data_IF_450953249624
#
_entry.id   IF_450953249624
#
_cell.length_a   1.000
_cell.length_b   1.000
_cell.length_c   1.000
_cell.angle_alpha   90.00
_cell.angle_beta   90.00
_cell.angle_gamma   90.00
#
_symmetry.space_group_name_H-M   'P 1'
#
loop_
_entity.id
_entity.type
_entity.pdbx_description
1 polymer ?
#
# COMPACT_ATOMS: atom_id res chain seq x y z
N UNK A 1 45.65 -37.26 -2.53
CA UNK A 1 44.37 -36.98 -3.07
C UNK A 1 42.82 -37.45 -2.75
N UNK A 2 42.65 -38.00 -1.34
CA UNK A 2 41.50 -38.50 -0.58
C UNK A 2 40.98 -37.05 0.08
N UNK A 3 41.48 -36.12 0.49
CA UNK A 3 41.42 -35.17 0.90
C UNK A 3 40.41 -33.88 0.42
N UNK A 4 40.97 -34.08 -1.28
CA UNK A 4 40.57 -32.78 -2.02
C UNK A 4 39.28 -33.50 -2.52
N UNK A 5 39.12 -34.58 -2.51
CA UNK A 5 38.16 -35.31 -2.60
C UNK A 5 36.70 -35.02 -1.52
N UNK A 6 36.97 -35.48 -0.22
CA UNK A 6 36.41 -34.93 0.85
C UNK A 6 36.04 -33.79 0.50
N UNK A 7 36.85 -32.94 0.63
CA UNK A 7 36.72 -31.32 0.98
C UNK A 7 35.89 -30.81 0.02
N UNK A 8 35.96 -31.56 -1.35
CA UNK A 8 34.88 -31.06 -2.37
C UNK A 8 33.59 -31.28 -2.63
N UNK A 9 33.61 -32.63 -1.82
CA UNK A 9 32.23 -33.23 -2.11
C UNK A 9 30.97 -32.45 -0.57
N UNK A 10 32.26 -31.71 0.38
CA UNK A 10 31.57 -31.20 1.42
C UNK A 10 31.01 -29.68 0.58
N UNK A 11 31.88 -28.62 0.38
CA UNK A 11 31.65 -27.78 -0.55
C UNK A 11 30.60 -27.89 -1.77
N UNK A 12 30.25 -29.14 -2.40
CA UNK A 12 29.35 -29.31 -3.20
C UNK A 12 28.15 -29.13 -2.39
N UNK A 13 28.17 -29.93 -1.60
CA UNK A 13 26.97 -30.60 -0.17
C UNK A 13 26.34 -29.26 0.04
N UNK A 14 27.18 -28.09 0.49
CA UNK A 14 26.80 -26.66 1.26
C UNK A 14 26.51 -26.03 0.22
N UNK A 15 26.76 -25.87 -0.80
CA UNK A 15 26.08 -24.79 -2.02
C UNK A 15 25.05 -25.34 -1.96
N UNK A 16 24.78 -27.12 -2.62
CA UNK A 16 23.29 -27.48 -2.82
C UNK A 16 21.98 -27.05 -2.28
N UNK A 17 22.80 -27.14 -0.63
CA UNK A 17 21.68 -27.08 0.33
C UNK A 17 21.44 -25.48 0.64
N UNK A 18 21.99 -24.42 0.10
CA UNK A 18 22.35 -23.25 0.06
C UNK A 18 20.85 -22.54 -1.05
N UNK A 19 21.33 -23.46 -2.03
CA UNK A 19 20.00 -23.26 -3.42
C UNK A 19 19.37 -23.78 -2.92
N UNK A 20 18.93 -24.83 -2.31
CA UNK A 20 17.50 -25.46 -2.01
C UNK A 20 16.62 -24.52 -1.35
N UNK A 21 17.77 -23.75 -0.03
CA UNK A 21 17.10 -22.86 0.76
C UNK A 21 16.48 -21.60 0.06
N UNK A 22 17.57 -21.26 -1.20
CA UNK A 22 17.15 -20.22 -1.24
C UNK A 22 15.49 -20.44 -2.32
N UNK A 23 15.70 -21.55 -3.12
CA UNK A 23 14.08 -21.40 -3.94
C UNK A 23 13.05 -22.08 -2.81
N UNK A 24 13.60 -22.64 -1.65
CA UNK A 24 12.02 -22.96 -0.95
C UNK A 24 11.56 -21.18 -0.42
N UNK A 25 12.55 -20.41 -0.23
CA UNK A 25 12.26 -19.60 0.63
C UNK A 25 11.59 -18.48 -0.91
N UNK A 26 11.94 -18.77 -1.85
CA UNK A 26 10.89 -18.00 -2.71
C UNK A 26 9.92 -18.53 -3.45
N UNK A 27 9.74 -19.57 -2.81
CA UNK A 27 8.51 -20.54 -3.28
C UNK A 27 7.52 -20.12 -2.13
N UNK A 28 7.95 -20.35 -0.86
CA UNK A 28 7.22 -20.01 0.49
C UNK A 28 6.62 -18.17 -0.25
N UNK A 29 7.31 -17.62 -0.46
CA UNK A 29 7.00 -16.13 -0.48
C UNK A 29 5.83 -15.67 -1.64
N UNK A 30 6.07 -16.69 -2.38
CA UNK A 30 5.45 -16.50 -3.87
C UNK A 30 4.01 -17.37 -3.22
N UNK A 31 4.00 -18.25 -2.43
CA UNK A 31 2.79 -18.67 -2.39
C UNK A 31 2.00 -18.26 -1.04
N UNK A 32 2.97 -17.15 -0.36
CA UNK A 32 2.42 -16.44 0.73
C UNK A 32 1.35 -15.50 0.06
N UNK A 33 2.07 -14.55 -0.56
CA UNK A 33 1.21 -13.56 -1.76
C UNK A 33 0.12 -13.88 -1.99
N UNK A 34 -0.27 -15.04 -3.30
CA UNK A 34 -0.86 -15.97 -3.67
C UNK A 34 -1.92 -16.58 -2.32
N UNK A 35 -1.43 -16.74 -1.40
CA UNK A 35 -2.88 -17.37 -0.02
C UNK A 35 -3.36 -15.67 0.44
N UNK A 36 -2.74 -14.76 0.44
CA UNK A 36 -3.33 -13.38 1.18
C UNK A 36 -4.00 -12.54 0.03
N UNK A 37 -3.49 -12.81 -1.36
CA UNK A 37 -4.66 -11.91 -2.57
C UNK A 37 -5.56 -12.77 -2.73
N UNK A 38 -5.92 -14.43 -2.67
CA UNK A 38 -6.61 -14.93 -2.66
C UNK A 38 -7.62 -15.00 -1.14
N UNK A 39 -7.45 -14.59 -0.17
CA UNK A 39 -8.33 -14.29 1.38
C UNK A 39 -8.50 -12.87 0.94
N UNK A 40 -8.35 -12.00 0.37
CA UNK A 40 -8.67 -10.29 0.28
C UNK A 40 -9.58 -10.68 -0.91
N UNK A 41 -9.61 -11.25 -1.84
CA UNK A 41 -10.19 -11.50 -2.67
C UNK A 41 -11.90 -12.20 -2.18
N UNK A 42 -11.56 -13.38 -1.56
CA UNK A 42 -12.86 -13.90 -0.85
C UNK A 42 -13.45 -12.76 0.04
N UNK A 43 -13.16 -12.61 0.94
CA UNK A 43 -13.61 -11.63 2.44
C UNK A 43 -13.45 -9.99 2.03
N UNK A 44 -12.71 -9.76 0.87
CA UNK A 44 -12.38 -8.16 1.30
C UNK A 44 -13.77 -7.26 0.20
N UNK A 45 -14.15 -6.20 0.97
CA UNK A 45 -15.02 -5.19 0.25
C UNK A 45 -13.98 -4.15 -0.23
N UNK A 46 -15.04 -3.98 -1.31
CA UNK A 46 -14.35 -2.66 -2.95
C UNK A 46 -14.52 -1.69 -1.84
N UNK A 47 -13.15 -0.55 -1.50
CA UNK A 47 -13.18 0.35 -0.82
C UNK A 47 -12.76 1.80 -1.87
N UNK A 48 -12.70 3.04 -1.92
CA UNK A 48 -11.98 4.16 -2.04
C UNK A 48 -10.80 4.09 -1.46
N UNK A 49 -9.91 4.06 -1.95
CA UNK A 49 -8.31 4.94 -1.41
C UNK A 49 -7.87 6.20 -2.33
N UNK A 50 -7.09 6.68 -1.80
CA UNK A 50 -6.51 7.88 -2.23
C UNK A 50 -4.79 7.33 -1.86
N UNK A 51 -4.17 7.30 -2.67
CA UNK A 51 -2.67 7.59 -2.52
C UNK A 51 -2.40 9.24 -2.13
N UNK A 52 -1.74 9.05 -0.83
CA UNK A 52 -1.09 9.75 -0.40
C UNK A 52 0.45 10.12 -0.32
N UNK A 53 1.21 9.14 -0.74
CA UNK A 53 2.75 9.13 -1.28
C UNK A 53 2.82 8.07 -1.65
N UNK A 54 3.74 8.22 -2.79
CA UNK A 54 4.37 6.53 -3.65
C UNK A 54 5.53 7.03 -4.50
N UNK A 55 6.36 6.56 -4.94
CA UNK A 55 7.14 7.11 -5.28
C UNK A 55 7.13 7.60 -6.63
N UNK A 56 7.66 9.26 -7.40
CA UNK A 56 6.91 10.15 -8.33
C UNK A 56 7.61 9.51 -9.69
N UNK A 57 8.54 9.07 -9.62
CA UNK A 57 9.25 8.25 -11.40
C UNK A 57 7.96 6.88 -11.07
N UNK A 58 8.02 5.81 -10.52
CA UNK A 58 6.68 5.58 -10.33
C UNK A 58 4.83 5.65 -10.78
N UNK A 59 4.53 6.94 -10.05
CA UNK A 59 3.28 7.15 -10.66
C UNK A 59 3.80 8.19 -12.13
N UNK A 60 5.04 8.67 -12.58
CA UNK A 60 4.59 9.21 -13.93
C UNK A 60 5.48 8.41 -14.97
N UNK A 61 5.95 7.79 -14.56
CA UNK A 61 6.87 6.73 -16.05
C UNK A 61 6.65 4.97 -15.53
N UNK A 62 6.24 4.63 -16.87
CA UNK A 62 5.92 3.11 -17.01
C UNK A 62 7.15 2.04 -16.87
N UNK A 63 8.86 2.67 -16.01
CA UNK A 63 9.68 2.08 -15.90
C UNK A 63 10.30 1.15 -14.74
N UNK A 64 9.22 1.61 -13.94
CA UNK A 64 8.80 0.98 -12.75
C UNK A 64 7.71 -0.06 -12.82
N UNK A 65 7.86 -1.46 -12.25
CA UNK A 65 6.66 -2.49 -12.24
C UNK A 65 5.74 -2.85 -10.91
N UNK A 66 6.70 -2.24 -9.80
CA UNK A 66 5.71 -2.57 -8.62
C UNK A 66 6.77 -0.89 -7.53
N UNK A 67 5.72 -0.38 -7.13
CA UNK A 67 6.30 0.25 -5.36
C UNK A 67 5.35 0.30 -4.81
N UNK A 68 5.99 0.59 -3.52
CA UNK A 68 5.41 0.81 -2.19
C UNK A 68 4.25 2.32 -2.13
N UNK A 69 3.39 2.15 -1.74
CA UNK A 69 2.51 3.71 -1.53
C UNK A 69 1.83 3.41 -0.42
N UNK A 70 2.01 4.93 0.34
CA UNK A 70 0.90 5.31 1.24
C UNK A 70 -0.30 5.56 0.90
N UNK A 71 -1.54 5.00 1.48
CA UNK A 71 -2.84 5.29 0.92
C UNK A 71 -3.52 5.47 2.21
N UNK A 72 -4.34 6.33 2.19
CA UNK A 72 -5.71 5.89 2.93
C UNK A 72 -6.85 5.71 1.93
N UNK A 73 -8.05 5.10 2.89
CA UNK A 73 -9.29 4.37 2.56
C UNK A 73 -10.45 4.53 3.41
N UNK A 74 -11.66 4.61 3.01
CA UNK A 74 -12.70 4.40 3.69
C UNK A 74 -13.63 3.51 3.84
N UNK A 75 -14.54 2.72 4.54
CA UNK A 75 -15.28 1.82 3.90
C UNK A 75 -16.62 2.39 3.93
N UNK A 76 -17.07 3.60 3.66
CA UNK A 76 -18.27 4.35 3.19
C UNK A 76 -18.43 4.27 1.70
N UNK A 77 -19.78 4.47 1.42
CA UNK A 77 -19.87 4.10 -0.12
C UNK A 77 -19.22 5.17 -0.93
N UNK A 78 -18.46 4.51 -1.88
CA UNK A 78 -18.28 5.51 -2.86
C UNK A 78 -18.96 6.43 -3.41
N UNK A 79 -18.55 7.74 -3.23
CA UNK A 79 -19.58 8.81 -3.44
C UNK A 79 -18.42 10.11 -4.08
N UNK A 80 -18.95 10.72 -4.85
CA UNK A 80 -18.11 12.29 -5.37
C UNK A 80 -17.99 13.02 -4.15
N UNK A 81 -18.87 13.10 -3.23
CA UNK A 81 -18.36 13.61 -2.40
C UNK A 81 -17.37 13.34 -1.17
N UNK A 82 -17.20 12.11 -1.14
CA UNK A 82 -16.15 11.09 -0.09
C UNK A 82 -14.79 10.97 -0.92
N UNK A 83 -14.58 11.00 -2.57
CA UNK A 83 -13.71 11.31 -2.91
C UNK A 83 -12.61 12.69 -2.62
N UNK A 84 -13.59 13.53 -3.26
CA UNK A 84 -13.14 14.91 -3.05
C UNK A 84 -12.68 15.22 -1.72
N UNK A 85 -13.73 14.53 -0.46
CA UNK A 85 -12.88 14.92 0.85
C UNK A 85 -11.84 14.38 1.02
N UNK A 86 -11.90 12.96 0.40
CA UNK A 86 -10.35 12.07 0.70
C UNK A 86 -8.80 12.69 -0.25
N UNK A 87 -9.19 13.36 -1.09
CA UNK A 87 -8.00 13.78 -1.81
C UNK A 87 -7.68 15.17 -1.03
N UNK A 88 -8.33 16.02 -0.40
CA UNK A 88 -8.28 17.11 0.20
C UNK A 88 -7.43 16.84 1.17
N UNK A 89 -7.70 15.79 2.01
CA UNK A 89 -7.24 15.22 3.06
C UNK A 89 -5.64 14.26 2.94
N UNK A 90 -5.60 13.61 1.71
CA UNK A 90 -4.42 13.04 1.23
C UNK A 90 -3.53 14.25 1.12
N UNK A 91 -3.92 15.25 0.34
CA UNK A 91 -2.91 16.52 0.02
C UNK A 91 -2.32 16.92 1.39
N UNK A 92 -3.53 16.95 2.04
CA UNK A 92 -3.19 17.36 3.90
C UNK A 92 -1.72 16.81 4.33
N UNK A 93 -2.22 15.04 4.10
CA UNK A 93 -1.37 14.53 4.93
C UNK A 93 -0.12 14.02 4.08
N UNK A 94 0.62 14.39 2.94
CA UNK A 94 1.24 14.46 1.77
C UNK A 94 2.01 15.90 2.61
N UNK A 95 1.38 16.99 3.02
CA UNK A 95 1.88 18.30 3.04
C UNK A 95 2.38 18.35 4.58
N UNK A 96 2.05 17.44 5.37
CA UNK A 96 2.39 17.28 6.79
C UNK A 96 3.64 16.30 6.83
N UNK A 97 4.04 14.90 5.91
CA UNK A 97 5.11 14.56 5.64
C UNK A 97 6.55 15.00 5.24
N UNK A 98 6.33 15.95 4.28
CA UNK A 98 7.03 17.39 3.53
C UNK A 98 7.02 18.22 4.37
N UNK A 99 6.60 18.27 5.53
CA UNK A 99 6.88 19.62 6.61
C UNK A 99 8.19 19.36 7.64
N UNK A 100 9.05 20.89 7.68
CA UNK A 100 10.01 20.69 8.59
C UNK A 100 9.69 20.62 10.28
N UNK A 101 10.74 19.76 10.81
CA UNK A 101 9.91 19.65 12.17
C UNK A 101 9.89 21.14 12.91
N UNK A 102 10.33 22.41 12.32
CA UNK A 102 9.95 23.27 13.40
C UNK A 102 8.07 23.68 12.73
N UNK A 103 8.01 23.65 12.01
CA UNK A 103 6.71 23.59 11.65
C UNK A 103 5.25 22.72 12.44
N UNK A 104 5.92 21.40 12.24
CA UNK A 104 4.77 20.29 12.82
C UNK A 104 5.03 20.49 14.19
N UNK A 105 6.14 21.47 15.13
CA UNK A 105 5.88 21.63 16.29
C UNK A 105 4.58 22.66 17.04
N UNK A 106 4.53 23.48 15.69
CA UNK A 106 3.16 24.38 15.99
C UNK A 106 2.07 23.81 15.84
N UNK A 107 2.02 22.60 15.38
CA UNK A 107 0.65 21.93 14.91
C UNK A 107 -0.43 21.27 16.21
N UNK A 108 -1.57 21.48 16.13
CA UNK A 108 -2.07 20.58 17.23
C UNK A 108 -1.92 18.91 17.15
N UNK A 109 -2.09 18.42 18.49
CA UNK A 109 -1.40 17.16 18.71
C UNK A 109 -1.73 15.99 18.41
N UNK A 110 -3.04 16.08 17.65
CA UNK A 110 -3.34 15.16 17.18
C UNK A 110 -2.94 14.84 15.21
N UNK A 111 -2.55 16.32 15.06
CA UNK A 111 -1.43 16.59 13.64
C UNK A 111 -0.08 15.98 14.27
N UNK A 112 0.34 16.85 14.87
CA UNK A 112 1.89 15.62 15.49
C UNK A 112 1.90 14.87 15.68
N UNK A 113 0.87 13.89 16.06
CA UNK A 113 1.38 12.39 16.23
C UNK A 113 0.84 12.04 14.65
N UNK A 114 -0.40 12.13 13.86
CA UNK A 114 -0.35 11.95 12.25
C UNK A 114 1.07 12.43 11.93
N UNK A 115 1.96 13.24 11.87
CA UNK A 115 3.10 13.84 11.42
C UNK A 115 3.79 12.32 11.95
N UNK A 116 4.52 12.58 12.20
CA UNK A 116 5.33 11.27 13.69
C UNK A 116 5.07 10.39 12.85
N UNK A 117 3.74 9.74 12.94
CA UNK A 117 3.46 8.36 12.56
C UNK A 117 4.04 8.21 10.85
N UNK A 118 3.53 9.13 10.09
CA UNK A 118 3.84 9.74 8.31
C UNK A 118 4.83 9.56 7.92
N UNK A 119 6.08 10.24 8.71
CA UNK A 119 7.01 10.38 8.31
C UNK A 119 8.40 9.46 9.00
N UNK A 120 7.68 8.03 9.40
CA UNK A 120 8.26 6.65 9.75
C UNK A 120 7.89 6.08 8.00
N UNK A 121 8.55 6.25 7.17
CA UNK A 121 8.24 6.09 5.73
C UNK A 121 8.95 4.58 5.50
N UNK A 122 9.35 4.03 6.26
CA UNK A 122 9.49 2.32 6.37
C UNK A 122 8.04 1.73 5.93
N UNK A 123 8.09 1.49 4.88
CA UNK A 123 6.85 -0.09 4.56
C UNK A 123 7.09 -0.89 5.46
N UNK A 124 5.32 -0.64 5.78
CA UNK A 124 5.65 -1.83 7.07
C UNK A 124 3.57 -2.78 6.42
N UNK A 125 4.09 -4.13 6.25
CA UNK A 125 3.25 -4.94 5.80
C UNK A 125 2.18 -5.15 6.59
N UNK A 126 0.85 -4.52 5.76
CA UNK A 126 -0.36 -4.61 6.66
C UNK A 126 -0.79 -3.74 7.86
N UNK A 127 -0.04 -2.95 7.92
CA UNK A 127 0.50 -1.68 8.90
C UNK A 127 -1.14 -0.92 8.21
N UNK A 128 -1.93 -0.60 9.28
CA UNK A 128 -2.76 0.17 9.05
C UNK A 128 -3.46 1.28 10.31
N UNK A 129 -3.48 2.01 10.15
CA UNK A 129 -3.62 3.31 11.16
C UNK A 129 -4.93 3.86 11.10
N UNK A 130 -5.88 3.74 12.00
CA UNK A 130 -6.84 4.93 11.79
C UNK A 130 -6.56 6.15 12.36
N UNK A 131 -7.02 6.91 11.63
CA UNK A 131 -6.85 8.68 11.50
C UNK A 131 -7.68 9.11 12.39
N UNK A 132 -7.59 10.71 13.58
CA UNK A 132 -7.63 11.15 13.97
C UNK A 132 -9.13 11.94 13.56
N UNK A 133 -10.19 11.71 14.60
CA UNK A 133 -11.48 12.14 13.76
C UNK A 133 -11.76 13.59 13.17
N UNK A 134 -10.84 14.07 14.20
CA UNK A 134 -10.47 15.36 14.30
C UNK A 134 -10.19 16.33 12.81
N UNK A 135 -8.79 15.07 12.15
CA UNK A 135 -8.14 15.33 10.81
C UNK A 135 -9.29 14.95 9.80
N UNK A 136 -9.70 13.55 9.95
CA UNK A 136 -11.24 13.10 9.14
C UNK A 136 -12.01 13.82 9.24
N UNK A 137 -12.58 14.91 9.66
CA UNK A 137 -13.87 15.82 10.23
C UNK A 137 -15.04 14.68 10.44
N UNK A 138 -14.45 13.60 11.35
CA UNK A 138 -15.01 12.79 11.88
C UNK A 138 -16.18 11.68 11.16
N UNK A 139 -15.35 11.52 9.87
CA UNK A 139 -15.23 10.32 9.14
C UNK A 139 -13.81 9.05 9.44
N UNK A 140 -14.74 7.87 9.11
CA UNK A 140 -13.29 6.45 9.55
C UNK A 140 -13.02 6.44 8.13
N UNK A 141 -11.78 7.12 8.63
CA UNK A 141 -10.45 6.92 7.64
C UNK A 141 -9.47 6.19 8.08
N UNK A 142 -8.29 5.03 7.20
CA UNK A 142 -7.35 4.42 7.46
C UNK A 142 -6.24 4.88 6.51
N UNK A 143 -5.09 4.67 7.17
CA UNK A 143 -4.00 5.42 6.85
C UNK A 143 -3.09 3.77 6.34
N UNK A 144 -2.82 3.51 5.63
CA UNK A 144 -2.12 1.48 5.21
C UNK A 144 -1.34 2.15 4.33
N UNK A 145 -0.10 1.36 4.64
CA UNK A 145 0.79 0.49 3.32
C UNK A 145 0.34 -0.16 2.28
N UNK A 146 0.56 -0.14 1.53
CA UNK A 146 0.21 -0.77 0.28
C UNK A 146 1.14 -1.48 -0.62
N UNK A 147 1.43 -2.67 -1.30
CA UNK A 147 2.72 -2.70 -2.51
C UNK A 147 1.77 -2.65 -3.86
N UNK A 148 1.70 -1.99 -4.54
CA UNK A 148 1.17 -1.24 -5.65
C UNK A 148 1.82 -1.81 -7.39
N UNK A 149 1.31 -2.42 -7.75
CA UNK A 149 1.43 -2.82 -9.41
C UNK A 149 1.05 -2.09 -10.45
N UNK A 150 2.17 -1.75 -11.10
CA UNK A 150 1.81 -0.95 -12.50
C UNK A 150 0.69 -1.21 -12.86
N UNK A 151 0.10 -1.98 -13.29
CA UNK A 151 -0.99 -2.72 -13.90
C UNK A 151 -2.28 -2.47 -13.21
N UNK A 152 -2.10 -2.58 -11.95
CA UNK A 152 -3.54 -2.21 -11.52
C UNK A 152 -3.77 -0.44 -11.17
N UNK A 153 -2.90 0.20 -11.13
CA UNK A 153 -2.91 1.53 -11.56
C UNK A 153 -4.03 2.34 -12.86
N UNK A 154 -5.00 3.55 -12.36
CA UNK A 154 -5.26 3.68 -14.05
C UNK A 154 -4.33 4.70 -14.30
N UNK A 155 -4.38 4.82 -15.74
CA UNK A 155 -3.80 6.04 -16.60
C UNK A 155 -3.33 7.15 -15.64
N UNK A 156 -4.85 7.88 -15.37
CA UNK A 156 -5.06 9.26 -14.92
C UNK A 156 -4.31 9.12 -13.61
N UNK A 157 -3.90 8.30 -12.55
CA UNK A 157 -3.20 8.26 -11.06
C UNK A 157 -3.28 9.51 -10.73
N UNK A 158 -1.78 9.94 -11.42
CA UNK A 158 -1.27 10.90 -11.47
C UNK A 158 -1.96 12.47 -10.85
N UNK A 159 -2.88 12.61 -11.70
CA UNK A 159 -4.10 13.67 -11.43
C UNK A 159 -4.63 13.29 -10.62
N UNK A 160 -5.74 12.28 -10.15
CA UNK A 160 -6.79 11.97 -9.52
C UNK A 160 -6.72 11.44 -8.34
N UNK A 161 -5.46 10.70 -7.81
CA UNK A 161 -4.86 9.97 -6.90
C UNK A 161 -5.70 8.69 -6.41
N UNK A 162 -6.78 8.65 -6.98
CA UNK A 162 -7.70 7.58 -6.48
C UNK A 162 -7.28 6.28 -7.00
N UNK A 163 -7.52 5.27 -6.32
CA UNK A 163 -7.29 4.26 -6.01
C UNK A 163 -8.55 3.27 -6.09
N UNK A 164 -9.34 1.88 -7.02
CA UNK A 164 -10.04 1.18 -5.98
C UNK A 164 -9.00 -0.10 -5.40
N UNK A 165 -9.60 -0.53 -4.20
CA UNK A 165 -8.91 -1.46 -3.38
C UNK A 165 -9.92 -2.49 -3.05
N UNK A 166 -9.30 -3.20 -2.46
CA UNK A 166 -10.15 -4.17 -1.58
C UNK A 166 -9.78 -4.03 0.09
N UNK A 167 -10.44 -4.45 1.15
CA UNK A 167 -10.20 -4.24 2.02
C UNK A 167 -10.59 -5.32 3.44
N UNK A 168 -10.09 -5.90 3.99
CA UNK A 168 -10.41 -6.56 4.74
C UNK A 168 -10.25 -6.13 6.09
N UNK A 169 -11.89 -7.13 7.38
CA UNK A 169 -11.49 -6.10 8.22
C UNK A 169 -12.11 -4.76 8.76
N UNK A 170 -11.75 -4.14 9.72
CA UNK A 170 -11.70 -2.71 10.30
C UNK A 170 -10.24 -2.32 10.47
N UNK A 171 -10.58 -1.94 11.89
CA UNK A 171 -8.84 -1.47 12.57
C UNK A 171 -7.75 -2.55 12.64
N UNK A 172 -7.96 -3.70 12.27
CA UNK A 172 -7.08 -4.93 11.42
C UNK A 172 -7.21 -5.31 10.38
N UNK A 173 -6.54 -5.89 9.24
CA UNK A 173 -6.81 -6.44 8.05
C UNK A 173 -5.71 -6.02 7.47
N UNK A 174 -5.93 -6.99 6.06
CA UNK A 174 -5.01 -6.40 4.42
C UNK A 174 -6.00 -5.59 3.35
N UNK A 175 -5.46 -4.76 2.53
CA UNK A 175 -5.35 -4.08 1.68
C UNK A 175 -4.56 -4.23 0.53
N UNK A 176 -5.44 -4.66 -0.55
CA UNK A 176 -5.18 -4.55 -2.17
C UNK A 176 -5.71 -3.86 -3.19
N UNK A 177 -4.71 -3.04 -3.97
CA UNK A 177 -5.42 -2.67 -5.34
C UNK A 177 -6.10 -3.23 -6.10
N UNK A 178 -6.74 -3.27 -6.45
CA UNK A 178 -7.54 -3.57 -7.87
C UNK A 178 -7.30 -3.34 -8.76
N UNK A 179 -7.18 -4.23 -9.73
CA UNK A 179 -6.89 -4.20 -11.72
C UNK A 179 -7.94 -2.80 -11.67
N UNK A 180 -7.52 -2.22 -12.38
CA UNK A 180 -8.22 -1.06 -13.09
C UNK A 180 -9.79 -1.56 -14.02
N UNK A 181 -9.40 -2.57 -14.88
CA UNK A 181 -10.18 -3.14 -15.61
C UNK A 181 -11.20 -4.23 -15.11
N UNK A 182 -11.33 -4.69 -13.36
CA UNK A 182 -12.29 -5.23 -12.70
C UNK A 182 -13.13 -4.49 -12.46
N UNK A 183 -14.73 -5.04 -12.87
CA UNK A 183 -16.03 -4.45 -12.36
C UNK A 183 -16.06 -3.58 -11.01
N UNK A 184 -16.15 -4.25 -10.76
CA UNK A 184 -15.70 -3.66 -8.78
C UNK A 184 -14.94 -2.08 -8.90
N UNK A 185 -13.70 -1.85 -9.43
CA UNK A 185 -12.94 -0.96 -9.99
C UNK A 185 -13.50 0.14 -10.39
N UNK A 186 -13.63 -0.33 -11.77
CA UNK A 186 -14.84 0.44 -12.66
C UNK A 186 -16.24 0.77 -11.70
N UNK A 187 -16.95 0.66 -10.96
CA UNK A 187 -17.81 1.22 -10.09
C UNK A 187 -17.48 2.15 -8.82
N UNK A 188 -16.38 1.57 -8.68
CA UNK A 188 -15.73 2.76 -7.89
C UNK A 188 -15.54 4.36 -8.37
N UNK A 189 -14.39 4.21 -9.09
CA UNK A 189 -14.16 4.98 -10.12
C UNK A 189 -15.28 5.76 -10.99
N UNK A 190 -16.43 5.24 -11.11
CA UNK A 190 -17.40 5.97 -11.86
C UNK A 190 -18.27 6.72 -10.28
N UNK A 191 -18.27 6.04 -9.67
CA UNK A 191 -18.69 6.63 -8.51
C UNK A 191 -18.14 7.82 -7.64
N UNK A 192 -16.76 7.50 -7.63
CA UNK A 192 -15.97 8.97 -7.70
C UNK A 192 -15.66 9.84 -8.45
N UNK A 193 -16.76 9.66 -9.95
CA UNK A 193 -16.58 10.87 -10.47
C UNK A 193 -15.39 11.19 -11.48
N UNK A 194 -14.15 10.07 -11.28
CA UNK A 194 -12.41 9.69 -11.75
C UNK A 194 -13.06 8.97 -13.01
N UNK A 195 -12.68 9.47 -14.40
CA UNK A 195 -12.80 9.23 -15.81
C UNK A 195 -11.48 9.78 -16.60
#
# INVERSE_FOLDING_TARGET
MTWLIIGGGVCAGVVVLIVLAIIALILYSSYSEAAAEKRIREDGKPVLAVVVMANAEFLRTKSIASAPALVIFSQEDPSPALADAMRDLGLELFELYTAEADDVAGLPPFQRETAELIKNDRYQEGRRTRLPLELTRGRVIYMADIWVERERLPDHIALSRILACLATGQDEGEIIALPHHEEAAKRIYEAAGAQ
#
